data_IF_860643090648
#
_entry.id   IF_860643090648
#
_cell.length_a   1.000
_cell.length_b   1.000
_cell.length_c   1.000
_cell.angle_alpha   90.00
_cell.angle_beta   90.00
_cell.angle_gamma   90.00
#
_symmetry.space_group_name_H-M   'P 1'
#
loop_
_entity.id
_entity.type
_entity.pdbx_description
1 polymer ?
#
# COMPACT_ATOMS: atom_id res chain seq x y z
N UNK A 1 4.39 7.87 -18.62
CA UNK A 1 3.23 7.12 -19.23
C UNK A 1 2.12 6.61 -18.82
N UNK A 2 0.83 7.30 -18.92
CA UNK A 2 -0.43 7.19 -17.90
C UNK A 2 -0.23 5.42 -18.34
N UNK A 3 -0.66 4.82 -16.65
CA UNK A 3 -1.14 3.42 -16.68
C UNK A 3 -2.21 3.16 -17.28
N UNK A 4 -1.91 1.45 -17.78
CA UNK A 4 -3.53 1.18 -18.39
C UNK A 4 -4.43 1.15 -17.49
N UNK A 5 -4.44 1.35 -16.10
CA UNK A 5 -5.69 1.37 -15.21
C UNK A 5 -6.11 2.87 -14.81
N UNK A 6 -5.13 4.27 -15.30
CA UNK A 6 -5.60 5.36 -15.29
C UNK A 6 -6.53 5.60 -16.46
N UNK A 7 -6.01 4.74 -17.32
CA UNK A 7 -7.38 4.91 -19.22
C UNK A 7 -8.80 4.06 -18.21
N UNK A 8 -8.83 3.07 -17.59
CA UNK A 8 -10.01 2.49 -16.97
C UNK A 8 -10.52 3.20 -16.01
N UNK A 9 -9.88 4.02 -15.31
CA UNK A 9 -10.48 5.28 -14.03
C UNK A 9 -10.77 6.35 -14.70
N UNK A 10 -10.57 6.79 -16.04
CA UNK A 10 -11.25 7.95 -16.68
C UNK A 10 -13.21 7.51 -16.87
N UNK A 11 -13.27 6.37 -16.76
CA UNK A 11 -14.78 6.38 -16.80
C UNK A 11 -15.84 6.09 -15.51
N UNK A 12 -16.33 7.23 -15.45
CA UNK A 12 -16.87 8.32 -14.09
C UNK A 12 -17.60 7.07 -13.50
N UNK A 13 -18.55 5.93 -14.22
CA UNK A 13 -19.13 5.14 -13.66
C UNK A 13 -17.98 4.11 -12.60
N UNK A 14 -16.93 3.38 -13.32
CA UNK A 14 -16.03 2.81 -12.71
C UNK A 14 -15.14 3.65 -11.62
N UNK A 15 -14.84 4.80 -11.81
CA UNK A 15 -14.04 5.56 -10.63
C UNK A 15 -15.08 5.71 -9.59
N UNK A 16 -16.56 5.99 -9.91
CA UNK A 16 -17.09 5.40 -8.34
C UNK A 16 -17.20 4.62 -7.39
N UNK A 17 -16.64 3.40 -8.21
CA UNK A 17 -17.18 1.77 -7.66
C UNK A 17 -15.64 1.35 -7.32
N UNK A 18 -14.43 1.79 -8.25
CA UNK A 18 -13.44 1.30 -7.96
C UNK A 18 -12.27 2.27 -6.51
N UNK A 19 -11.31 1.62 -6.03
CA UNK A 19 -10.05 2.33 -5.88
C UNK A 19 -9.47 3.68 -6.69
N UNK A 20 -9.05 4.45 -6.32
CA UNK A 20 -8.42 5.36 -7.15
C UNK A 20 -7.37 5.17 -7.44
N UNK A 21 -6.02 5.63 -8.11
CA UNK A 21 -4.87 5.24 -8.46
C UNK A 21 -3.89 4.53 -7.54
N UNK A 22 -4.38 5.94 -6.49
CA UNK A 22 -2.71 5.92 -5.68
C UNK A 22 -3.27 4.85 -4.51
N UNK A 23 -4.27 4.46 -3.84
CA UNK A 23 -5.47 4.00 -3.32
C UNK A 23 -4.83 2.05 -4.18
N UNK A 24 -5.45 1.96 -5.44
CA UNK A 24 -5.03 0.62 -5.87
C UNK A 24 -3.58 0.39 -5.42
N UNK A 25 -2.51 1.11 -5.90
CA UNK A 25 -1.17 1.10 -5.89
C UNK A 25 -0.60 0.71 -4.29
N UNK A 26 -1.37 1.38 -3.64
CA UNK A 26 -1.31 1.18 -2.35
C UNK A 26 -1.16 -0.43 -2.02
N UNK A 27 -2.52 -0.71 -1.97
CA UNK A 27 -3.19 -2.14 -1.82
C UNK A 27 -2.70 -3.36 -2.44
N UNK A 28 -2.06 -3.11 -3.92
CA UNK A 28 -1.19 -3.80 -4.54
C UNK A 28 0.21 -4.28 -3.96
N UNK A 29 1.03 -3.16 -3.64
CA UNK A 29 1.87 -2.93 -2.76
C UNK A 29 1.88 -3.55 -1.85
N UNK A 30 0.91 -4.25 -0.98
CA UNK A 30 0.63 -4.82 0.18
C UNK A 30 0.80 -6.27 0.02
N UNK A 31 -0.02 -6.16 -1.31
CA UNK A 31 -0.29 -7.82 -2.01
C UNK A 31 1.05 -8.25 -2.36
N UNK A 32 2.05 -7.30 -2.48
CA UNK A 32 3.47 -8.07 -3.62
C UNK A 32 4.51 -7.71 -2.07
N UNK A 33 4.37 -7.49 -0.97
CA UNK A 33 4.79 -6.99 0.27
C UNK A 33 4.55 -8.31 0.90
N UNK A 34 3.38 -8.94 1.31
CA UNK A 34 3.23 -10.19 1.56
C UNK A 34 3.80 -11.11 1.47
N UNK A 35 4.20 -12.09 2.97
CA UNK A 35 4.93 -13.19 2.73
C UNK A 35 4.84 -14.42 2.07
N UNK A 36 3.15 -14.44 1.89
CA UNK A 36 2.99 -15.86 0.88
C UNK A 36 2.61 -14.92 0.00
N UNK A 37 2.39 -15.62 -1.11
CA UNK A 37 1.78 -15.10 -2.67
C UNK A 37 0.43 -15.30 -1.97
N UNK A 38 -0.62 -14.84 -2.33
CA UNK A 38 -2.22 -14.77 -2.37
C UNK A 38 -2.67 -14.84 -3.53
N UNK A 39 -3.04 -15.09 -3.99
CA UNK A 39 -4.03 -15.23 -5.95
C UNK A 39 -4.80 -14.43 -5.84
N UNK A 40 -4.17 -13.71 -7.07
CA UNK A 40 -5.16 -12.42 -6.92
C UNK A 40 -6.36 -12.52 -7.19
N UNK A 41 -6.61 -13.49 -8.00
CA UNK A 41 -8.47 -14.08 -7.83
C UNK A 41 -9.26 -13.76 -6.67
N UNK A 42 -8.28 -14.00 -5.56
CA UNK A 42 -8.82 -13.74 -3.70
C UNK A 42 -8.92 -12.08 -3.00
N UNK A 43 -8.18 -11.41 -3.68
CA UNK A 43 -7.89 -10.29 -3.38
C UNK A 43 -8.37 -8.90 -3.95
N UNK A 44 -8.60 -9.62 -5.59
CA UNK A 44 -8.82 -8.58 -6.63
C UNK A 44 -10.50 -7.98 -6.00
N UNK A 45 -11.52 -8.31 -5.74
CA UNK A 45 -13.05 -8.33 -5.42
C UNK A 45 -12.76 -7.06 -4.41
N UNK A 46 -11.83 -6.64 -3.50
CA UNK A 46 -11.49 -5.82 -2.67
C UNK A 46 -11.48 -4.60 -2.89
N UNK A 47 -10.73 -4.47 -4.33
CA UNK A 47 -10.41 -3.25 -5.42
C UNK A 47 -12.07 -2.53 -5.36
N UNK A 48 -12.65 -3.00 -5.72
CA UNK A 48 -14.36 -2.67 -5.81
C UNK A 48 -15.31 -2.97 -4.77
N UNK A 49 -14.62 -3.12 -3.04
CA UNK A 49 -15.39 -3.02 -2.00
C UNK A 49 -16.00 -4.51 -1.57
N UNK A 50 -15.09 -5.66 -2.34
CA UNK A 50 -15.89 -6.73 -1.91
C UNK A 50 -16.67 -7.32 -2.43
N UNK A 51 -17.39 -6.69 -3.25
CA UNK A 51 -18.62 -7.10 -3.84
C UNK A 51 -18.88 -8.24 -4.63
N UNK A 52 -19.81 -9.44 -4.47
CA UNK A 52 -19.47 -10.51 -5.69
C UNK A 52 -20.28 -10.04 -6.70
N UNK A 53 -20.26 -9.10 -7.40
CA UNK A 53 -20.87 -8.45 -8.66
C UNK A 53 -19.80 -7.52 -8.80
N UNK A 54 -19.26 -7.71 -9.99
CA UNK A 54 -17.86 -6.68 -10.45
C UNK A 54 -18.62 -5.49 -10.75
N UNK A 55 -18.29 -4.48 -10.61
CA UNK A 55 -18.60 -3.23 -11.33
C UNK A 55 -18.67 -3.14 -13.43
N UNK A 56 -17.82 -3.93 -13.85
CA UNK A 56 -17.60 -3.71 -14.80
C UNK A 56 -18.42 -4.76 -15.99
N UNK A 57 -18.83 -3.78 -17.70
CA UNK A 57 -20.06 -4.69 -17.96
C UNK A 57 -19.71 -5.51 -18.55
N UNK A 58 -18.23 -5.56 -19.26
CA UNK A 58 -18.19 -6.87 -20.03
C UNK A 58 -16.69 -8.18 -19.25
N UNK A 59 -16.70 -9.11 -19.58
CA UNK A 59 -15.50 -9.62 -19.02
C UNK A 59 -14.42 -8.94 -19.79
N UNK A 60 -14.39 -8.62 -20.75
CA UNK A 60 -13.33 -7.92 -21.26
C UNK A 60 -12.60 -7.04 -20.86
N UNK A 61 -13.71 -6.23 -20.35
CA UNK A 61 -12.94 -4.46 -19.30
C UNK A 61 -12.72 -5.25 -17.75
N UNK A 62 -12.63 -6.59 -17.28
CA UNK A 62 -12.97 -7.28 -16.19
C UNK A 62 -11.06 -7.44 -16.10
N UNK A 63 -10.93 -8.39 -17.45
CA UNK A 63 -9.60 -9.02 -17.87
C UNK A 63 -8.52 -7.95 -18.11
N UNK A 64 -9.11 -6.86 -18.78
CA UNK A 64 -8.08 -5.99 -19.09
C UNK A 64 -7.41 -4.97 -17.38
N UNK A 65 -8.79 -4.97 -17.01
CA UNK A 65 -8.22 -4.68 -15.28
C UNK A 65 -7.29 -5.13 -14.41
N UNK A 66 -7.93 -6.82 -14.70
CA UNK A 66 -6.99 -7.56 -13.77
C UNK A 66 -5.54 -7.61 -13.97
N UNK A 67 -5.46 -7.41 -15.13
CA UNK A 67 -4.41 -7.51 -15.99
C UNK A 67 -3.30 -6.34 -15.84
N UNK A 68 -3.62 -4.99 -15.51
CA UNK A 68 -3.68 -3.99 -15.21
C UNK A 68 -2.89 -4.17 -13.57
N UNK A 69 -3.89 -4.63 -12.98
CA UNK A 69 -3.64 -4.78 -11.38
C UNK A 69 -2.41 -5.57 -11.22
N UNK A 70 -2.10 -6.87 -12.55
CA UNK A 70 -1.13 -8.00 -12.25
C UNK A 70 0.40 -7.28 -12.43
N UNK A 71 0.05 -6.56 -13.48
CA UNK A 71 1.21 -5.51 -13.95
C UNK A 71 1.91 -4.66 -12.88
N UNK A 72 0.94 -4.11 -12.19
CA UNK A 72 1.32 -2.91 -11.06
C UNK A 72 1.99 -4.15 -9.61
N UNK A 73 1.10 -5.43 -9.61
CA UNK A 73 1.82 -5.98 -8.54
C UNK A 73 3.05 -6.94 -8.78
N UNK A 74 3.48 -7.25 -10.13
CA UNK A 74 4.78 -7.88 -10.63
C UNK A 74 5.89 -6.68 -10.33
N UNK A 75 5.43 -5.58 -10.90
CA UNK A 75 6.43 -4.25 -10.53
C UNK A 75 6.92 -4.20 -9.42
N UNK A 76 5.71 -3.89 -8.73
CA UNK A 76 5.95 -3.67 -7.01
C UNK A 76 6.92 -4.69 -6.07
N UNK A 77 6.34 -5.94 -6.62
CA UNK A 77 7.13 -7.65 -6.18
C UNK A 77 8.29 -7.36 -6.11
N UNK A 78 8.96 -7.35 -7.55
CA UNK A 78 10.36 -7.50 -8.04
C UNK A 78 11.03 -6.09 -7.45
N UNK A 79 10.43 -4.57 -7.11
CA UNK A 79 10.95 -3.66 -6.80
C UNK A 79 11.51 -3.76 -5.66
N UNK A 80 10.52 -4.38 -4.84
CA UNK A 80 10.47 -4.69 -3.36
C UNK A 80 11.95 -5.68 -2.97
N UNK A 81 11.88 -7.02 -3.93
CA UNK A 81 12.73 -8.03 -3.38
C UNK A 81 14.02 -7.27 -4.15
N UNK A 82 14.04 -6.74 -4.85
CA UNK A 82 15.50 -5.85 -5.46
C UNK A 82 16.10 -4.64 -5.05
N UNK A 83 15.40 -4.23 -3.95
CA UNK A 83 15.48 -3.04 -3.23
C UNK A 83 15.28 -1.66 -3.95
N UNK A 84 15.20 -1.88 -4.33
CA UNK A 84 14.73 -0.54 -5.87
C UNK A 84 13.26 -0.06 -6.02
N UNK A 85 12.25 -0.34 -5.04
CA UNK A 85 11.04 0.20 -4.66
C UNK A 85 10.97 1.55 -4.62
N UNK A 86 10.39 2.61 -4.79
CA UNK A 86 10.05 4.01 -4.42
C UNK A 86 8.79 4.13 -4.73
N UNK A 87 8.60 5.54 -3.81
CA UNK A 87 7.16 6.41 -4.10
C UNK A 87 6.18 6.26 -5.41
N UNK A 88 5.10 5.83 -5.66
CA UNK A 88 4.51 6.06 -6.73
C UNK A 88 4.58 7.60 -7.56
N UNK A 89 4.44 8.10 -8.67
CA UNK A 89 3.93 9.43 -9.07
C UNK A 89 2.71 9.78 -8.57
N UNK A 90 3.11 11.27 -8.02
CA UNK A 90 1.84 12.05 -6.91
C UNK A 90 2.48 12.24 -5.63
N UNK A 91 2.60 10.92 -5.13
CA UNK A 91 3.19 11.00 -3.92
C UNK A 91 4.49 11.30 -3.26
N UNK A 92 4.40 12.47 -2.23
CA UNK A 92 5.51 13.63 -2.35
C UNK A 92 5.17 14.26 -0.47
N UNK A 93 5.82 14.73 -0.16
CA UNK A 93 5.44 15.83 1.02
C UNK A 93 4.72 17.18 0.34
N UNK A 94 3.81 17.84 1.34
CA UNK A 94 2.93 18.74 1.01
C UNK A 94 3.83 19.77 1.63
N UNK A 95 3.28 21.13 1.51
CA UNK A 95 4.04 22.56 2.33
C UNK A 95 2.74 22.61 3.01
N UNK A 96 1.37 22.43 2.42
CA UNK A 96 0.00 22.89 3.30
C UNK A 96 -0.35 21.44 3.86
N UNK A 97 -0.53 20.59 3.13
CA UNK A 97 -0.93 19.19 3.77
C UNK A 97 0.23 17.87 4.59
N UNK A 98 0.96 18.52 4.99
CA UNK A 98 2.17 17.47 4.93
C UNK A 98 2.74 16.21 4.24
N UNK A 99 2.01 15.64 3.40
CA UNK A 99 1.62 14.62 2.65
C UNK A 99 0.73 15.27 1.36
N UNK A 100 0.93 14.54 -0.10
CA UNK A 100 0.23 14.93 -0.97
C UNK A 100 -1.34 13.88 -0.78
N UNK A 101 -2.41 14.54 -1.28
CA UNK A 101 -3.36 13.25 -1.51
C UNK A 101 -2.92 12.25 -1.49
N UNK A 102 -2.51 11.80 -2.65
CA UNK A 102 -1.70 10.95 -3.43
C UNK A 102 -1.39 9.78 -2.65
N UNK A 103 -0.30 10.68 -1.25
CA UNK A 103 0.11 9.40 -0.26
C UNK A 103 -0.65 9.05 0.61
N UNK A 104 -1.58 10.11 1.06
CA UNK A 104 -2.51 9.92 1.95
C UNK A 104 -3.69 8.18 1.29
N UNK A 105 -3.47 8.71 0.30
CA UNK A 105 -4.87 7.86 -0.79
C UNK A 105 -4.05 6.70 -0.47
N UNK A 106 -2.42 6.56 -1.27
CA UNK A 106 -1.53 5.30 -0.77
C UNK A 106 -1.33 4.72 0.21
N UNK A 107 -1.65 5.22 1.28
CA UNK A 107 -1.01 4.92 2.28
C UNK A 107 -2.34 4.32 2.92
N UNK A 108 -3.75 4.90 2.82
CA UNK A 108 -5.20 3.80 3.05
C UNK A 108 -4.90 2.72 2.30
N UNK A 109 -4.89 2.53 1.06
CA UNK A 109 -4.69 1.35 0.10
C UNK A 109 -3.48 0.32 0.69
N UNK A 110 -2.10 0.72 1.13
CA UNK A 110 -1.72 -0.09 1.67
C UNK A 110 -1.88 -0.46 3.58
N UNK A 111 -2.86 -0.13 4.01
CA UNK A 111 -3.34 -0.51 4.93
C UNK A 111 -4.46 -1.35 4.68
N UNK A 112 -5.15 -1.20 4.00
CA UNK A 112 -6.58 -2.22 3.22
C UNK A 112 -6.16 -3.35 2.90
N UNK A 113 -4.98 -3.71 2.49
CA UNK A 113 -4.32 -4.69 1.57
C UNK A 113 -3.87 -5.43 3.06
N UNK A 114 -3.20 -4.67 3.43
CA UNK A 114 -2.30 -5.33 5.13
C UNK A 114 -3.19 -6.07 5.61
N UNK A 115 -4.49 -6.10 5.64
CA UNK A 115 -5.50 -6.87 6.83
C UNK A 115 -5.82 -7.98 6.30
N UNK A 116 -5.74 -7.83 4.91
CA UNK A 116 -5.75 -9.07 3.93
C UNK A 116 -4.51 -10.10 4.16
N UNK A 117 -3.09 -9.74 4.68
CA UNK A 117 -2.05 -10.61 4.81
C UNK A 117 -2.20 -10.37 6.10
N UNK A 118 -2.59 -10.21 6.92
CA UNK A 118 -2.14 -10.37 8.52
C UNK A 118 -1.88 -11.23 9.31
N UNK A 119 -2.68 -12.06 9.01
CA UNK A 119 -2.91 -13.24 9.56
C UNK A 119 -1.58 -13.97 9.29
N UNK A 120 -1.35 -13.69 7.96
CA UNK A 120 0.54 -14.18 7.90
C UNK A 120 1.42 -14.05 8.02
N UNK A 121 1.46 -12.35 8.25
CA UNK A 121 2.27 -11.71 9.24
C UNK A 121 2.61 -11.75 10.58
N UNK A 122 0.81 -12.01 11.36
CA UNK A 122 1.20 -12.38 12.78
C UNK A 122 1.94 -13.90 12.62
N UNK A 123 1.58 -14.61 12.07
CA UNK A 123 2.31 -16.20 11.97
C UNK A 123 3.62 -16.23 12.04
N UNK A 124 4.49 -15.40 11.01
CA UNK A 124 5.67 -15.18 10.64
C UNK A 124 6.67 -14.21 11.88
N UNK A 125 5.85 -13.48 12.21
CA UNK A 125 6.52 -12.25 13.09
C UNK A 125 5.82 -11.98 14.80
N UNK A 126 5.57 -13.19 15.40
CA UNK A 126 4.35 -13.02 16.49
C UNK A 126 4.53 -11.56 17.20
N UNK A 127 3.85 -11.81 18.28
CA UNK A 127 4.11 -10.16 18.74
C UNK A 127 5.41 -9.93 19.78
N UNK A 128 5.64 -11.30 20.24
CA UNK A 128 6.82 -11.60 21.24
C UNK A 128 8.14 -11.99 20.60
N UNK A 129 7.77 -11.91 19.03
CA UNK A 129 9.41 -11.82 17.95
C UNK A 129 9.84 -10.68 18.19
N UNK A 130 11.49 -9.97 17.87
CA UNK A 130 12.14 -8.90 17.46
C UNK A 130 11.88 -8.32 16.21
N UNK A 131 11.38 -9.70 15.45
CA UNK A 131 10.75 -9.11 14.18
C UNK A 131 9.73 -8.33 13.64
N UNK A 132 8.46 -8.60 15.29
CA UNK A 132 7.57 -7.91 15.22
C UNK A 132 7.86 -6.40 15.38
N UNK A 133 8.63 -5.54 15.63
CA UNK A 133 9.28 -4.61 15.94
C UNK A 133 9.30 -3.78 14.53
N UNK A 134 10.29 -4.68 14.15
CA UNK A 134 10.16 -4.17 12.06
C UNK A 134 8.62 -4.22 11.38
N UNK A 135 7.85 -4.93 11.92
CA UNK A 135 6.49 -5.11 11.16
C UNK A 135 5.62 -3.91 11.99
N UNK A 136 5.93 -3.45 13.46
CA UNK A 136 4.97 -2.47 13.68
C UNK A 136 5.56 -1.27 13.54
N UNK A 137 6.60 -0.93 13.32
CA UNK A 137 7.56 0.31 13.09
C UNK A 137 6.82 0.84 11.92
N UNK A 138 6.82 -0.03 10.42
CA UNK A 138 6.41 0.28 9.05
C UNK A 138 4.41 0.23 8.91
N UNK A 139 4.30 -0.33 9.76
CA UNK A 139 2.60 -0.27 10.16
C UNK A 139 2.65 0.92 10.48
N UNK A 140 2.94 1.78 11.49
CA UNK A 140 2.85 2.61 12.57
C UNK A 140 3.32 3.99 11.02
N UNK A 141 4.38 3.58 10.82
CA UNK A 141 5.16 4.70 10.04
C UNK A 141 4.06 4.75 8.68
N UNK A 142 3.18 3.97 7.71
CA UNK A 142 2.26 4.31 6.99
C UNK A 142 0.91 4.83 7.65
N UNK A 143 0.56 4.22 8.97
CA UNK A 143 -0.79 5.15 10.03
C UNK A 143 -0.58 6.27 9.69
N UNK A 144 0.69 6.89 9.98
CA UNK A 144 0.68 8.40 10.42
C UNK A 144 0.74 9.04 8.96
N UNK A 145 1.49 8.47 8.07
CA UNK A 145 1.44 8.86 6.88
C UNK A 145 -0.32 9.03 6.33
N UNK A 146 -1.11 8.11 6.47
CA UNK A 146 -2.40 8.18 5.88
C UNK A 146 -3.28 9.12 6.86
N UNK A 147 -2.94 9.48 7.79
CA UNK A 147 -3.76 10.35 8.83
C UNK A 147 -2.88 11.31 9.53
N UNK A 148 -1.90 12.23 8.35
CA UNK A 148 -1.19 13.33 8.86
C UNK A 148 -1.64 14.46 10.50
N UNK A 149 -2.97 14.68 9.72
CA UNK A 149 -3.78 15.56 10.59
C UNK A 149 -3.66 15.31 11.86
N UNK A 150 -4.29 13.91 12.25
CA UNK A 150 -4.97 13.66 13.56
C UNK A 150 -3.34 13.10 13.97
N UNK A 151 -2.21 12.55 13.41
CA UNK A 151 -1.22 12.34 13.92
C UNK A 151 -0.39 13.62 14.17
N UNK A 152 -0.52 15.00 13.49
CA UNK A 152 -0.08 16.05 14.11
C UNK A 152 -0.16 16.74 15.19
N UNK A 153 -2.09 16.43 15.50
CA UNK A 153 -2.33 16.82 16.46
C UNK A 153 -2.29 16.19 17.74
N UNK A 154 -1.56 15.01 17.77
CA UNK A 154 -1.18 13.91 18.82
C UNK A 154 0.15 14.34 18.74
N UNK A 155 0.97 14.31 18.16
CA UNK A 155 2.32 14.92 18.08
C UNK A 155 2.83 16.03 19.03
N UNK A 156 1.89 16.79 18.28
CA UNK A 156 2.02 18.45 18.70
C UNK A 156 2.37 18.76 20.42
N UNK A 157 1.56 18.13 21.12
CA UNK A 157 1.41 17.72 22.54
C UNK A 157 3.03 17.52 22.75
N UNK A 158 3.56 17.07 22.10
CA UNK A 158 5.18 16.31 22.59
C UNK A 158 5.97 17.28 21.90
N UNK A 159 6.00 18.48 21.29
CA UNK A 159 6.84 19.41 20.69
C UNK A 159 7.12 19.20 19.77
N UNK A 160 7.90 20.51 19.22
CA UNK A 160 8.26 21.65 17.90
C UNK A 160 8.53 21.20 16.69
N UNK A 161 8.88 19.53 16.82
CA UNK A 161 9.73 18.91 15.49
C UNK A 161 9.07 17.90 14.82
N UNK A 162 7.41 17.62 15.04
CA UNK A 162 6.84 16.48 14.10
C UNK A 162 6.58 16.75 12.99
N UNK A 163 6.71 17.62 12.23
CA UNK A 163 6.76 17.93 10.79
C UNK A 163 8.58 17.60 10.03
N UNK A 164 9.36 17.06 10.65
CA UNK A 164 10.97 17.18 10.26
C UNK A 164 11.00 14.99 10.69
N UNK A 165 10.13 14.75 11.73
CA UNK A 165 9.80 13.95 11.71
C UNK A 165 8.82 12.67 10.53
N UNK A 166 7.61 13.48 10.58
CA UNK A 166 7.02 13.26 9.14
C UNK A 166 7.96 13.10 7.99
N UNK A 167 8.73 13.93 7.60
CA UNK A 167 9.71 13.92 6.39
C UNK A 167 10.96 12.74 6.53
N UNK A 168 11.37 12.20 7.66
CA UNK A 168 11.95 11.40 7.69
C UNK A 168 11.60 9.85 7.94
N UNK A 169 10.30 9.73 7.91
CA UNK A 169 9.18 8.43 8.08
C UNK A 169 8.73 8.19 6.37
N UNK A 170 8.43 9.62 6.01
CA UNK A 170 8.13 9.46 4.45
C UNK A 170 9.59 9.13 3.92
N UNK A 171 10.54 9.31 3.91
CA UNK A 171 11.88 9.05 3.38
C UNK A 171 12.33 7.90 3.59
N UNK A 172 12.43 7.24 4.98
CA UNK A 172 12.19 5.69 5.42
C UNK A 172 11.65 5.15 4.34
N UNK A 173 10.47 5.06 4.70
CA UNK A 173 9.13 4.24 4.15
C UNK A 173 10.05 3.23 3.54
N UNK A 174 10.32 3.89 1.90
CA UNK A 174 11.01 2.88 0.69
C UNK A 174 11.72 1.33 1.13
N UNK A 175 12.89 1.82 2.15
CA UNK A 175 13.45 1.10 2.99
C UNK A 175 13.01 0.29 3.49
N UNK A 176 12.48 0.31 4.94
CA UNK A 176 11.94 -0.30 5.66
C UNK A 176 11.55 -1.24 4.65
N UNK A 177 9.81 -0.78 3.81
CA UNK A 177 9.13 -1.92 3.33
C UNK A 177 9.82 -2.69 2.17
N UNK A 178 10.71 -2.48 1.60
CA UNK A 178 11.88 -3.42 1.16
C UNK A 178 12.47 -4.47 2.50
N UNK A 179 12.71 -4.23 3.26
CA UNK A 179 13.54 -4.73 4.26
C UNK A 179 12.56 -5.76 5.05
N UNK A 180 11.77 -5.13 5.12
CA UNK A 180 10.40 -5.78 5.64
C UNK A 180 9.59 -6.78 4.78
N UNK A 181 9.77 -6.86 3.26
CA UNK A 181 9.34 -7.64 2.49
C UNK A 181 10.19 -8.71 2.45
N UNK A 182 11.66 -8.78 2.58
CA UNK A 182 12.89 -9.75 2.18
C UNK A 182 12.81 -10.23 3.77
N UNK A 183 12.62 -9.74 4.62
CA UNK A 183 12.50 -10.40 6.00
C UNK A 183 11.30 -11.39 6.14
N UNK A 184 10.28 -10.70 5.48
CA UNK A 184 9.48 -12.12 5.48
C UNK A 184 9.32 -12.69 4.86
N UNK A 185 9.96 -12.77 3.61
CA UNK A 185 10.44 -13.80 3.14
C UNK A 185 10.93 -15.05 3.17
N UNK A 186 12.60 -14.43 3.64
CA UNK A 186 13.42 -15.30 4.85
C UNK A 186 12.69 -16.53 5.80
N UNK A 187 11.79 -15.91 6.46
CA UNK A 187 11.25 -16.62 7.92
C UNK A 187 9.92 -17.50 7.22
N UNK A 188 9.38 -17.36 5.80
CA UNK A 188 8.80 -18.20 5.51
C UNK A 188 9.39 -19.49 4.49
N UNK A 189 10.62 -19.00 4.05
CA UNK A 189 11.49 -20.17 3.89
C UNK A 189 12.43 -20.87 4.89
N UNK A 190 12.33 -20.59 5.95
CA UNK A 190 13.35 -21.17 7.14
C UNK A 190 12.60 -22.38 7.72
#
# INVERSE_FOLDING_TARGET
MSSQLNVILQDQHLAEQLLNESQTRGFVTAMAAAPNIIDPAEWLAFLWGGEEISPFSTHEELEAYANAIIDIWNEARKALFESTWKWPEGCALDDGQIVTQETSDFCEGMLQGWQLARDDWETIMPPESEDNALLGGVLLSISLLFDPETALEALSEQGADALAQFEEIFNAIPTMLCGLTQRGAQLVEA
#
